data_IF_695075335449
#
_entry.id   IF_695075335449
#
_cell.length_a   1.000
_cell.length_b   1.000
_cell.length_c   1.000
_cell.angle_alpha   90.00
_cell.angle_beta   90.00
_cell.angle_gamma   90.00
#
_symmetry.space_group_name_H-M   'P 1'
#
loop_
_entity.id
_entity.type
_entity.pdbx_description
1 polymer ?
#
# COMPACT_ATOMS: atom_id res chain seq x y z
N UNK A 1 5.02 10.46 9.19
CA UNK A 1 2.89 10.71 9.11
C UNK A 1 1.71 10.03 8.26
N UNK A 2 1.83 8.97 8.69
CA UNK A 2 0.93 8.41 8.00
C UNK A 2 -0.60 8.75 8.43
N UNK A 3 -1.34 9.71 7.27
CA UNK A 3 -2.28 10.36 7.33
C UNK A 3 -3.37 9.41 7.82
N UNK A 4 -3.76 9.47 9.47
CA UNK A 4 -4.41 9.21 10.07
C UNK A 4 -5.53 10.63 9.97
N UNK A 5 -6.63 10.34 9.65
CA UNK A 5 -7.99 11.42 9.91
C UNK A 5 -7.69 12.47 9.74
N UNK A 6 -7.82 13.12 8.33
CA UNK A 6 -8.87 13.96 7.31
C UNK A 6 -9.91 13.06 6.89
N UNK A 7 -11.42 13.14 7.29
CA UNK A 7 -12.64 12.46 6.95
C UNK A 7 -12.78 12.33 5.29
N UNK A 8 -12.46 11.21 5.13
CA UNK A 8 -12.12 10.89 3.36
C UNK A 8 -13.46 10.57 2.94
N UNK A 9 -14.21 11.65 2.92
CA UNK A 9 -15.44 10.83 2.56
C UNK A 9 -16.16 11.43 0.72
N UNK A 10 -14.71 10.94 0.41
CA UNK A 10 -14.73 11.18 -1.19
C UNK A 10 -14.87 9.93 -2.14
N UNK A 11 -15.12 9.68 -3.11
CA UNK A 11 -15.14 8.19 -3.86
C UNK A 11 -14.20 8.69 -5.09
N UNK A 12 -13.32 7.61 -5.09
CA UNK A 12 -11.82 7.08 -5.96
C UNK A 12 -12.56 6.66 -7.58
N UNK A 13 -12.50 7.60 -8.59
CA UNK A 13 -12.88 6.63 -10.02
C UNK A 13 -11.58 6.24 -10.36
N UNK A 14 -11.56 4.74 -10.32
CA UNK A 14 -10.17 4.15 -10.57
C UNK A 14 -10.35 3.33 -12.47
N UNK A 15 -9.80 3.53 -13.09
CA UNK A 15 -9.88 3.23 -14.92
C UNK A 15 -8.54 2.26 -15.10
N UNK A 16 -8.59 1.18 -15.11
CA UNK A 16 -7.91 -0.14 -15.22
C UNK A 16 -8.35 -0.22 -17.34
N UNK A 17 -6.95 -0.82 -17.69
CA UNK A 17 -7.10 -1.24 -18.90
C UNK A 17 -5.59 -1.33 -19.79
N UNK A 18 -5.75 -2.71 -20.41
CA UNK A 18 -4.73 -2.80 -21.39
C UNK A 18 -4.93 -1.77 -22.55
N UNK A 19 -3.79 -1.12 -23.48
CA UNK A 19 -3.55 -0.28 -24.42
C UNK A 19 -2.05 -1.25 -25.50
N UNK A 20 -2.51 -1.20 -26.77
CA UNK A 20 -1.91 -2.21 -26.93
C UNK A 20 -0.48 -1.10 -28.13
N UNK A 21 0.32 -1.46 -27.35
CA UNK A 21 1.51 -0.45 -28.12
C UNK A 21 2.13 -1.58 -28.76
N UNK A 22 2.36 -1.09 -30.34
CA UNK A 22 2.57 -1.66 -31.18
C UNK A 22 3.61 -0.60 -32.51
N UNK A 23 4.87 -0.78 -32.57
CA UNK A 23 5.97 -0.16 -33.24
C UNK A 23 6.90 -1.20 -34.06
N UNK A 24 6.65 -0.48 -35.23
CA UNK A 24 7.71 -1.13 -36.21
C UNK A 24 9.23 -0.01 -36.34
N UNK A 25 10.18 -0.71 -36.12
CA UNK A 25 11.38 0.16 -36.17
C UNK A 25 12.29 -0.34 -37.37
N UNK A 26 12.24 0.69 -37.96
CA UNK A 26 13.28 0.07 -39.25
C UNK A 26 14.98 0.40 -38.97
N UNK A 27 15.31 1.04 -38.09
CA UNK A 27 16.71 1.21 -37.90
C UNK A 27 16.98 1.03 -36.50
N UNK A 28 18.13 1.01 -36.38
CA UNK A 28 18.24 0.68 -34.49
C UNK A 28 19.15 2.45 -34.15
N UNK A 29 19.22 3.46 -34.59
CA UNK A 29 19.94 4.87 -33.98
C UNK A 29 18.87 5.62 -33.43
N UNK A 30 18.88 5.72 -32.52
CA UNK A 30 18.32 5.59 -30.86
C UNK A 30 17.57 7.22 -31.50
N UNK A 31 18.34 8.00 -32.35
CA UNK A 31 16.84 9.03 -33.00
C UNK A 31 16.10 9.07 -33.20
N UNK A 32 16.12 8.24 -34.48
CA UNK A 32 14.91 7.63 -34.97
C UNK A 32 14.32 6.92 -34.52
N UNK A 33 14.59 5.93 -33.20
CA UNK A 33 14.08 5.23 -32.79
C UNK A 33 12.69 5.98 -31.96
N UNK A 34 12.92 6.86 -30.70
CA UNK A 34 12.46 8.21 -30.28
C UNK A 34 11.86 8.88 -31.01
N UNK A 35 11.56 9.20 -32.18
CA UNK A 35 10.92 9.56 -32.86
C UNK A 35 9.60 8.74 -33.12
N UNK A 36 9.96 7.17 -33.92
CA UNK A 36 8.79 6.54 -33.84
C UNK A 36 7.96 6.01 -33.21
N UNK A 37 8.47 5.90 -31.79
CA UNK A 37 7.89 5.69 -30.46
C UNK A 37 7.38 6.63 -30.04
N UNK A 38 7.12 7.83 -30.62
CA UNK A 38 6.68 8.98 -29.82
C UNK A 38 5.64 9.21 -30.68
N UNK A 39 5.71 9.06 -31.90
CA UNK A 39 4.63 8.56 -32.86
C UNK A 39 3.69 7.93 -32.44
N UNK A 40 3.92 6.21 -32.02
CA UNK A 40 3.38 5.45 -31.54
C UNK A 40 2.15 5.90 -30.50
N UNK A 41 2.69 6.44 -29.66
CA UNK A 41 2.45 7.10 -28.29
C UNK A 41 1.32 8.80 -29.09
N UNK A 42 1.83 9.22 -29.84
CA UNK A 42 0.33 10.45 -30.68
C UNK A 42 -0.88 9.32 -30.82
N UNK A 43 -0.67 8.11 -31.20
CA UNK A 43 -1.30 7.77 -31.85
C UNK A 43 -2.31 6.95 -31.07
N UNK A 44 -1.53 6.45 -30.02
CA UNK A 44 -2.61 5.89 -28.65
C UNK A 44 -3.53 7.49 -27.90
N UNK A 45 -2.66 7.98 -27.73
CA UNK A 45 -3.50 9.24 -26.99
C UNK A 45 -4.51 10.04 -28.08
N UNK A 46 -4.90 10.00 -29.29
CA UNK A 46 -5.60 10.08 -30.07
C UNK A 46 -7.10 8.72 -30.17
N UNK A 47 -6.41 7.40 -29.71
CA UNK A 47 -7.39 6.71 -29.28
C UNK A 47 -8.07 7.09 -28.31
N UNK A 48 -7.47 7.01 -27.68
CA UNK A 48 -7.79 7.69 -25.88
C UNK A 48 -8.94 9.18 -26.09
N UNK A 49 -8.75 9.62 -26.96
CA UNK A 49 -9.38 10.80 -27.43
C UNK A 49 -10.19 10.58 -28.30
N UNK A 50 -10.63 9.37 -29.01
CA UNK A 50 -11.67 8.68 -29.96
C UNK A 50 -12.82 9.09 -29.17
N UNK A 51 -14.15 9.44 -29.62
CA UNK A 51 -15.39 8.61 -29.52
C UNK A 51 -15.75 7.40 -29.52
N UNK A 52 -14.79 6.41 -29.95
CA UNK A 52 -14.65 4.81 -29.66
C UNK A 52 -14.10 4.58 -28.25
N UNK A 53 -13.68 5.60 -27.62
CA UNK A 53 -12.83 4.89 -26.20
C UNK A 53 -14.24 5.09 -25.22
N UNK A 54 -14.75 3.67 -25.10
CA UNK A 54 -15.13 3.83 -24.02
C UNK A 54 -14.91 2.88 -22.26
N UNK A 55 -15.92 3.66 -21.16
CA UNK A 55 -15.36 3.20 -19.83
C UNK A 55 -16.33 2.58 -19.47
N UNK A 56 -16.32 1.25 -19.23
CA UNK A 56 -17.39 0.42 -18.09
C UNK A 56 -17.30 0.32 -16.82
N UNK A 57 -18.42 0.69 -15.99
CA UNK A 57 -17.97 0.48 -14.60
C UNK A 57 -18.05 -1.49 -14.29
N UNK A 58 -17.34 -1.51 -13.58
CA UNK A 58 -16.92 -3.24 -12.92
C UNK A 58 -18.54 -3.63 -12.36
N UNK A 59 -18.85 -4.56 -12.39
CA UNK A 59 -19.56 -5.37 -11.99
C UNK A 59 -21.16 -4.31 -11.77
N UNK A 60 -21.18 -4.21 -12.79
CA UNK A 60 -22.51 -2.98 -13.37
C UNK A 60 -22.85 -3.17 -14.90
N UNK A 61 -24.09 -2.83 -15.02
CA UNK A 61 -24.64 -2.54 -17.21
C UNK A 61 -23.99 -0.98 -17.35
N UNK A 62 -23.33 0.04 -16.00
CA UNK A 62 -22.81 1.44 -16.81
C UNK A 62 -21.66 1.04 -17.97
N UNK A 63 -21.96 1.81 -18.68
CA UNK A 63 -21.06 2.00 -19.59
C UNK A 63 -21.31 3.88 -19.97
N UNK A 64 -19.91 4.29 -20.27
CA UNK A 64 -19.80 5.89 -20.81
C UNK A 64 -18.92 5.69 -21.44
N UNK A 65 -19.28 6.88 -22.64
CA UNK A 65 -18.22 7.30 -23.90
C UNK A 65 -18.12 8.45 -23.10
N UNK A 66 -16.75 8.65 -22.52
CA UNK A 66 -16.52 10.11 -22.00
C UNK A 66 -16.17 11.16 -22.99
N UNK A 67 -15.43 10.77 -24.83
CA UNK A 67 -15.57 12.02 -25.68
C UNK A 67 -16.96 11.58 -26.17
N UNK A 68 -18.26 11.63 -26.18
CA UNK A 68 -19.44 11.94 -27.12
C UNK A 68 -20.36 12.80 -25.74
N UNK A 69 -19.85 13.63 -25.46
CA UNK A 69 -20.46 14.86 -24.20
C UNK A 69 -20.94 14.05 -22.85
N UNK A 70 -19.82 12.77 -22.61
CA UNK A 70 -20.00 11.91 -21.61
C UNK A 70 -21.22 11.01 -21.56
N UNK A 71 -21.68 10.73 -22.66
CA UNK A 71 -22.90 10.06 -23.06
C UNK A 71 -22.91 8.67 -22.43
N UNK A 72 -23.93 8.17 -21.45
CA UNK A 72 -23.70 7.44 -19.99
C UNK A 72 -25.49 6.39 -20.59
N UNK A 73 -24.89 5.04 -20.23
CA UNK A 73 -26.42 3.97 -20.28
C UNK A 73 -25.92 3.31 -19.05
N UNK A 74 -27.32 2.86 -18.55
CA UNK A 74 -28.77 2.70 -19.21
C UNK A 74 -28.76 5.05 -19.00
N UNK A 75 -30.30 4.85 -19.84
CA UNK A 75 -30.94 6.16 -20.11
C UNK A 75 -31.59 7.35 -18.66
N UNK A 76 -31.23 5.98 -17.56
CA UNK A 76 -31.07 6.61 -16.15
C UNK A 76 -30.35 7.51 -15.45
N UNK A 77 -28.95 7.65 -15.85
CA UNK A 77 -28.25 8.00 -15.66
C UNK A 77 -27.66 9.20 -16.17
N UNK A 78 -27.65 10.68 -16.04
CA UNK A 78 -27.56 11.46 -17.05
C UNK A 78 -26.16 12.21 -16.66
N UNK A 79 -25.81 13.03 -17.61
CA UNK A 79 -24.28 13.47 -17.28
C UNK A 79 -23.97 14.33 -15.93
N UNK A 80 -25.21 14.28 -15.75
CA UNK A 80 -25.13 15.78 -14.24
C UNK A 80 -25.80 15.00 -13.16
N UNK A 81 -25.55 13.59 -13.44
CA UNK A 81 -25.77 13.19 -11.91
C UNK A 81 -25.35 12.70 -11.07
N UNK A 82 -25.04 12.76 -10.08
CA UNK A 82 -24.08 12.79 -9.01
C UNK A 82 -22.97 11.28 -9.10
N UNK A 83 -21.81 11.55 -8.75
CA UNK A 83 -20.79 10.41 -8.54
C UNK A 83 -21.39 9.29 -7.52
N UNK A 84 -21.56 9.53 -6.77
CA UNK A 84 -22.03 9.05 -5.86
C UNK A 84 -22.94 8.32 -5.84
N UNK A 85 -24.06 8.55 -6.74
CA UNK A 85 -25.29 7.55 -7.21
C UNK A 85 -24.49 6.31 -8.13
N UNK A 86 -23.82 6.40 -8.61
CA UNK A 86 -23.17 5.20 -9.75
C UNK A 86 -22.97 4.14 -8.64
N UNK A 87 -22.79 3.91 -7.15
CA UNK A 87 -22.94 3.31 -6.51
C UNK A 87 -23.92 2.37 -6.46
N UNK A 88 -25.12 2.63 -6.59
CA UNK A 88 -26.21 2.38 -6.48
C UNK A 88 -26.61 1.33 -7.98
N UNK A 89 -25.58 1.35 -8.53
CA UNK A 89 -25.56 0.82 -9.86
C UNK A 89 -24.40 -0.47 -10.20
N UNK A 90 -23.94 -0.89 -8.94
CA UNK A 90 -23.16 -2.02 -8.77
C UNK A 90 -23.46 -3.22 -8.57
N UNK A 91 -23.77 -4.30 -8.80
CA UNK A 91 -24.07 -5.64 -8.09
C UNK A 91 -23.03 -5.94 -6.90
N UNK A 92 -23.26 -6.24 -5.60
CA UNK A 92 -22.81 -6.62 -4.96
C UNK A 92 -22.95 -8.48 -4.78
N UNK A 93 -22.40 -9.01 -4.50
CA UNK A 93 -22.12 -10.38 -4.41
C UNK A 93 -22.90 -11.00 -3.22
N UNK A 94 -23.13 -10.43 -2.67
CA UNK A 94 -24.41 -10.29 -1.34
C UNK A 94 -26.30 -10.17 -1.69
N UNK A 95 -26.18 -10.15 -2.95
CA UNK A 95 -27.70 -9.71 -3.50
C UNK A 95 -27.83 -11.02 -3.94
N UNK A 96 -27.09 -12.76 -4.77
CA UNK A 96 -27.75 -13.33 -4.74
C UNK A 96 -27.44 -14.46 -4.10
N UNK A 97 -27.59 -14.09 -2.96
CA UNK A 97 -28.23 -14.96 -1.91
C UNK A 97 -29.37 -14.87 -0.87
N UNK A 98 -29.88 -13.62 -0.96
CA UNK A 98 -31.22 -12.99 -0.43
C UNK A 98 -32.33 -12.84 -1.37
N UNK A 99 -33.41 -13.82 -1.31
CA UNK A 99 -34.29 -13.29 -2.34
C UNK A 99 -35.01 -12.53 -1.49
N UNK A 100 -35.58 -11.57 -2.76
CA UNK A 100 -36.92 -10.56 -2.46
C UNK A 100 -37.11 -10.33 -1.19
N UNK A 101 -36.40 -9.50 -0.30
CA UNK A 101 -37.70 -8.90 0.70
C UNK A 101 -36.83 -7.61 1.14
N UNK A 102 -37.31 -6.09 0.57
CA UNK A 102 -37.62 -4.92 0.94
C UNK A 102 -37.14 -4.63 2.59
N UNK A 103 -35.99 -4.35 2.55
CA UNK A 103 -35.31 -3.76 4.21
C UNK A 103 -34.50 -2.59 3.48
N UNK A 104 -35.25 -1.16 4.13
CA UNK A 104 -34.25 -0.37 4.12
C UNK A 104 -33.64 -0.30 5.27
N UNK A 105 -32.44 -0.90 5.10
CA UNK A 105 -31.58 -0.63 6.00
C UNK A 105 -29.95 0.41 5.80
N UNK A 106 -30.25 1.46 6.93
CA UNK A 106 -29.47 2.53 6.73
C UNK A 106 -28.03 2.01 6.73
N UNK A 107 -27.12 2.58 5.66
CA UNK A 107 -25.89 1.82 6.00
C UNK A 107 -25.26 2.64 6.82
N UNK A 108 -24.67 2.34 7.98
CA UNK A 108 -23.54 3.03 8.58
C UNK A 108 -22.60 3.58 7.94
N UNK A 109 -22.62 4.77 7.30
CA UNK A 109 -21.07 5.13 6.62
C UNK A 109 -19.89 4.89 7.61
N UNK A 110 -19.41 3.77 6.85
CA UNK A 110 -18.12 3.43 7.23
C UNK A 110 -17.14 4.56 6.72
N UNK A 111 -15.93 5.33 7.24
CA UNK A 111 -15.41 5.84 7.29
C UNK A 111 -14.04 6.09 6.01
N UNK A 112 -14.67 5.03 5.48
CA UNK A 112 -13.17 4.40 4.15
C UNK A 112 -13.89 5.19 2.88
N UNK A 113 -12.75 5.69 2.24
CA UNK A 113 -12.82 5.78 0.77
C UNK A 113 -13.32 5.21 -0.09
N UNK A 114 -14.55 5.40 -0.63
CA UNK A 114 -15.42 4.03 -1.76
C UNK A 114 -14.43 4.32 -3.22
N UNK A 115 -14.57 2.96 -3.40
CA UNK A 115 -13.62 2.85 -4.65
C UNK A 115 -14.77 2.29 -6.41
N UNK A 116 -14.55 2.84 -7.00
CA UNK A 116 -15.06 2.45 -8.12
C UNK A 116 -14.17 2.09 -9.23
N UNK A 117 -14.53 0.73 -9.67
CA UNK A 117 -13.35 0.61 -10.71
C UNK A 117 -14.03 0.76 -11.51
N UNK A 118 -13.65 1.36 -12.88
CA UNK A 118 -13.88 0.99 -14.41
C UNK A 118 -12.42 0.48 -15.20
N UNK A 119 -13.09 -0.03 -16.38
CA UNK A 119 -12.26 -0.91 -17.13
C UNK A 119 -12.34 -0.04 -18.56
N UNK A 120 -10.84 0.74 -19.31
CA UNK A 120 -10.98 1.10 -20.35
C UNK A 120 -11.02 0.10 -21.49
N UNK A 121 -11.78 0.44 -22.34
CA UNK A 121 -12.22 -0.30 -23.47
C UNK A 121 -12.52 0.60 -24.89
N UNK A 122 -12.38 -0.32 -25.77
CA UNK A 122 -12.76 0.79 -27.23
C UNK A 122 -13.73 -0.03 -27.83
N UNK A 123 -14.56 0.79 -28.43
CA UNK A 123 -16.06 0.45 -29.64
C UNK A 123 -14.76 -0.41 -30.61
N UNK A 124 -15.32 -1.82 -30.63
CA UNK A 124 -15.00 -2.63 -31.94
C UNK A 124 -15.87 -2.30 -33.14
N UNK A 125 -16.72 -1.82 -33.32
CA UNK A 125 -17.65 -1.51 -34.87
C UNK A 125 -17.27 -0.43 -34.94
N UNK A 126 -16.75 -0.14 -35.99
CA UNK A 126 -16.47 1.30 -37.12
C UNK A 126 -18.07 1.21 -37.81
N UNK A 127 -18.68 2.29 -38.15
CA UNK A 127 -19.83 2.62 -38.72
C UNK A 127 -19.53 2.58 -40.26
N UNK A 128 -19.36 2.41 -41.27
CA UNK A 128 -19.02 2.90 -42.48
C UNK A 128 -18.81 1.68 -43.42
N UNK A 129 -18.64 1.32 -44.83
CA UNK A 129 -18.51 0.52 -45.63
C UNK A 129 -16.77 0.81 -45.09
N UNK A 130 -16.55 -0.68 -44.86
CA UNK A 130 -15.02 -0.87 -44.83
C UNK A 130 -14.67 -1.37 -46.28
N UNK A 131 -13.67 -0.45 -47.04
CA UNK A 131 -12.99 -0.81 -47.88
C UNK A 131 -12.32 -2.21 -47.72
N UNK A 132 -12.12 -2.81 -49.17
CA UNK A 132 -11.97 -3.84 -49.57
C UNK A 132 -10.17 -4.52 -48.76
N UNK A 133 -10.20 -5.30 -47.80
CA UNK A 133 -8.66 -5.12 -47.51
C UNK A 133 -7.58 -5.09 -48.70
N UNK A 134 -6.47 -4.32 -49.01
CA UNK A 134 -5.67 -4.13 -50.00
C UNK A 134 -4.02 -4.95 -49.19
N UNK A 135 -3.87 -6.56 -49.90
CA UNK A 135 -2.87 -6.94 -49.69
C UNK A 135 -1.76 -6.11 -50.24
N UNK A 136 -0.62 -5.68 -49.98
CA UNK A 136 0.62 -5.27 -50.10
C UNK A 136 1.63 -5.72 -49.48
N UNK A 137 2.64 -6.98 -50.13
CA UNK A 137 3.67 -7.28 -49.41
C UNK A 137 5.03 -6.79 -49.75
N UNK A 138 5.99 -6.03 -48.90
CA UNK A 138 6.72 -5.87 -48.75
C UNK A 138 8.10 -6.21 -48.30
N UNK A 139 9.03 -6.88 -48.31
CA UNK A 139 10.13 -7.57 -47.89
C UNK A 139 11.09 -6.68 -47.19
N UNK A 140 11.08 -6.52 -46.30
CA UNK A 140 12.56 -5.40 -45.41
C UNK A 140 12.71 -5.51 -43.77
N UNK A 141 13.61 -5.72 -43.21
CA UNK A 141 14.49 -5.92 -42.27
C UNK A 141 13.87 -5.41 -41.13
N UNK A 142 12.78 -5.22 -40.38
CA UNK A 142 12.33 -4.48 -39.70
C UNK A 142 12.75 -5.04 -37.71
N UNK A 143 12.55 -4.25 -36.86
CA UNK A 143 12.19 -4.57 -35.35
C UNK A 143 11.08 -4.29 -35.29
N UNK A 144 10.10 -5.51 -34.59
CA UNK A 144 9.01 -5.09 -34.47
C UNK A 144 9.11 -5.14 -33.16
N UNK A 145 8.51 -3.86 -32.07
CA UNK A 145 8.43 -3.87 -30.53
C UNK A 145 6.64 -4.16 -30.70
N UNK A 146 6.09 -5.06 -29.40
CA UNK A 146 5.20 -5.30 -29.24
C UNK A 146 4.92 -5.64 -27.69
N UNK A 147 4.11 -4.84 -27.22
CA UNK A 147 3.67 -5.08 -25.64
C UNK A 147 2.43 -4.44 -25.53
N UNK A 148 1.70 -4.71 -24.00
CA UNK A 148 0.69 -4.11 -23.77
C UNK A 148 0.63 -3.18 -22.47
N UNK A 149 0.42 -2.05 -22.38
CA UNK A 149 0.77 -0.94 -21.66
C UNK A 149 -0.62 -1.00 -20.52
N UNK A 150 -0.26 -1.15 -19.45
CA UNK A 150 -1.14 -1.27 -18.11
C UNK A 150 -1.68 0.36 -18.13
N UNK A 151 -2.58 0.57 -18.50
CA UNK A 151 -3.33 2.11 -18.39
C UNK A 151 -4.16 1.62 -16.33
N UNK A 152 -3.54 2.83 -15.52
CA UNK A 152 -4.43 2.46 -14.37
C UNK A 152 -4.24 4.28 -13.93
N UNK A 153 -5.61 4.69 -13.94
CA UNK A 153 -5.63 6.40 -13.29
C UNK A 153 -6.62 6.18 -12.58
N UNK A 154 -6.33 7.28 -11.93
CA UNK A 154 -7.06 7.57 -10.48
C UNK A 154 -7.81 8.74 -10.90
N UNK A 155 -9.30 9.35 -10.37
CA UNK A 155 -9.20 10.73 -9.74
C UNK A 155 -10.41 10.58 -8.58
N UNK A 156 -10.12 11.44 -8.12
CA UNK A 156 -10.87 11.78 -6.74
C UNK A 156 -12.02 12.99 -6.60
N UNK A 157 -13.26 12.51 -6.24
CA UNK A 157 -14.19 13.02 -6.10
C UNK A 157 -14.68 13.70 -5.23
N UNK A 158 -15.55 14.87 -5.35
CA UNK A 158 -16.06 15.60 -3.85
C UNK A 158 -17.48 14.74 -4.01
N UNK A 159 -18.50 14.94 -3.11
CA UNK A 159 -19.95 14.89 -2.98
C UNK A 159 -20.37 15.90 -3.76
N UNK A 160 -19.56 16.94 -4.02
CA UNK A 160 -20.62 17.46 -5.63
C UNK A 160 -20.08 17.13 -6.99
N UNK A 161 -19.57 16.77 -7.15
CA UNK A 161 -18.56 16.37 -8.50
C UNK A 161 -19.83 15.76 -9.05
N UNK A 162 -20.64 16.27 -10.60
CA UNK A 162 -20.94 15.36 -11.72
C UNK A 162 -20.29 14.03 -12.12
N UNK A 163 -20.88 13.15 -12.82
CA UNK A 163 -20.88 12.36 -13.57
C UNK A 163 -19.70 12.62 -15.06
N UNK A 164 -20.27 14.36 -15.05
CA UNK A 164 -19.27 14.84 -16.79
C UNK A 164 -18.31 15.58 -15.97
N UNK A 165 -18.01 16.05 -14.62
CA UNK A 165 -17.05 16.69 -14.07
C UNK A 165 -15.71 15.82 -13.95
N UNK A 166 -16.50 14.28 -13.15
CA UNK A 166 -15.39 13.50 -12.77
C UNK A 166 -14.85 12.52 -14.30
N UNK A 167 -15.65 12.72 -14.94
CA UNK A 167 -15.18 11.56 -16.22
C UNK A 167 -14.13 12.77 -17.10
N UNK A 168 -14.31 14.39 -17.33
CA UNK A 168 -13.51 15.06 -18.04
C UNK A 168 -12.30 15.06 -17.17
N UNK A 169 -12.11 15.31 -16.25
CA UNK A 169 -10.82 15.17 -15.42
C UNK A 169 -10.10 13.65 -15.46
N UNK A 170 -10.95 12.79 -15.55
CA UNK A 170 -10.71 11.23 -15.90
C UNK A 170 -9.67 11.35 -17.11
N UNK A 171 -10.09 12.00 -17.89
CA UNK A 171 -9.82 11.58 -19.72
C UNK A 171 -8.56 12.59 -20.08
N UNK A 172 -8.34 14.12 -18.74
CA UNK A 172 -7.51 14.53 -18.53
C UNK A 172 -6.14 13.38 -18.03
N UNK A 173 -6.14 12.74 -17.04
CA UNK A 173 -5.37 11.84 -16.08
C UNK A 173 -4.95 11.05 -16.82
N UNK A 174 -6.32 10.52 -17.51
CA UNK A 174 -5.87 9.02 -18.90
C UNK A 174 -4.51 9.72 -20.17
N UNK A 175 -4.80 10.88 -20.53
CA UNK A 175 -3.71 11.98 -21.34
C UNK A 175 -2.26 12.20 -20.45
N UNK A 176 -2.33 12.66 -19.94
CA UNK A 176 -1.37 12.56 -18.49
C UNK A 176 -0.53 11.53 -18.78
N UNK A 177 -1.30 10.36 -18.08
CA UNK A 177 -0.33 8.91 -17.89
C UNK A 177 0.26 8.52 -19.37
N UNK A 178 -0.36 8.75 -20.10
CA UNK A 178 0.07 8.72 -21.88
C UNK A 178 1.66 9.19 -21.86
N UNK A 179 1.30 10.71 -21.31
CA UNK A 179 2.84 11.25 -21.96
C UNK A 179 3.62 11.22 -20.85
N UNK A 180 3.34 10.54 -19.44
CA UNK A 180 4.44 10.50 -18.93
C UNK A 180 5.37 8.96 -18.46
N UNK A 181 4.34 7.95 -19.26
CA UNK A 181 4.91 6.33 -19.99
C UNK A 181 5.28 7.12 -20.85
N UNK A 182 5.07 8.11 -22.10
CA UNK A 182 5.68 8.21 -23.29
C UNK A 182 7.76 8.54 -22.34
N UNK A 183 7.83 9.65 -21.82
CA UNK A 183 8.82 10.28 -21.19
C UNK A 183 9.52 8.52 -20.84
N UNK A 184 8.93 7.93 -19.55
CA UNK A 184 9.83 6.93 -19.05
C UNK A 184 10.09 5.95 -19.80
N UNK A 185 9.37 5.65 -21.15
CA UNK A 185 9.92 4.51 -22.07
C UNK A 185 11.28 5.23 -22.84
N UNK A 186 11.27 6.28 -23.31
CA UNK A 186 11.99 7.53 -23.60
C UNK A 186 13.29 7.07 -22.96
N UNK A 187 13.48 7.62 -21.72
CA UNK A 187 14.36 7.23 -20.70
C UNK A 187 15.29 6.18 -20.86
N UNK A 188 14.53 4.92 -20.48
CA UNK A 188 14.51 4.16 -20.16
C UNK A 188 14.88 2.65 -21.16
N UNK A 189 14.34 3.10 -22.29
CA UNK A 189 15.15 2.47 -23.99
C UNK A 189 16.52 2.19 -24.11
N UNK A 190 16.74 1.16 -23.99
CA UNK A 190 18.52 0.70 -24.44
C UNK A 190 18.39 -0.75 -25.61
N UNK A 191 18.68 -0.07 -26.71
CA UNK A 191 19.13 -0.57 -27.89
C UNK A 191 17.51 -0.71 -28.13
N UNK A 192 17.15 -2.59 -28.71
CA UNK A 192 16.13 -2.46 -29.26
C UNK A 192 14.86 -3.48 -27.66
N UNK A 193 15.60 -2.71 -26.76
CA UNK A 193 14.63 -3.31 -25.35
C UNK A 193 13.91 -2.05 -24.75
N UNK A 194 12.65 -2.24 -25.00
CA UNK A 194 11.77 -1.76 -24.31
C UNK A 194 11.48 -2.35 -22.98
N UNK A 195 10.74 -1.36 -21.91
CA UNK A 195 10.78 -1.65 -20.42
C UNK A 195 9.63 -0.99 -20.22
N UNK A 196 8.16 -1.51 -20.29
CA UNK A 196 7.15 -1.64 -20.05
C UNK A 196 7.09 -0.33 -18.53
N UNK A 197 6.32 0.77 -18.58
CA UNK A 197 5.95 1.76 -17.73
C UNK A 197 4.69 1.51 -16.74
N UNK A 198 5.62 1.42 -15.55
CA UNK A 198 4.01 0.88 -14.80
C UNK A 198 3.55 2.26 -13.67
N UNK A 199 1.95 2.27 -14.14
CA UNK A 199 1.35 3.86 -13.18
C UNK A 199 0.98 3.13 -11.89
N UNK A 200 1.97 3.69 -10.77
CA UNK A 200 1.82 3.63 -9.20
C UNK A 200 1.06 4.99 -8.64
N UNK A 201 0.00 4.69 -7.64
CA UNK A 201 -0.29 5.56 -7.26
C UNK A 201 0.32 5.64 -5.86
N UNK A 202 0.36 7.04 -5.34
CA UNK A 202 0.92 7.15 -4.24
C UNK A 202 0.18 8.51 -3.46
N UNK A 203 -0.29 8.15 -1.93
CA UNK A 203 -1.15 8.70 -1.07
C UNK A 203 -0.40 9.69 -0.36
N UNK A 204 -0.35 10.76 -0.58
CA UNK A 204 0.99 12.01 -0.10
C UNK A 204 0.67 12.76 1.49
N UNK A 205 0.45 13.26 1.97
CA UNK A 205 0.65 14.30 3.05
C UNK A 205 -0.66 15.20 2.41
N UNK A 206 -1.59 15.81 3.01
CA UNK A 206 -2.11 17.04 2.40
C UNK A 206 -0.84 18.17 2.28
N UNK A 207 -1.16 18.89 1.12
CA UNK A 207 -2.27 18.95 -0.02
C UNK A 207 -2.21 18.53 -0.91
N UNK A 208 -1.34 17.28 -1.24
CA UNK A 208 -1.07 16.76 -2.04
C UNK A 208 -2.10 15.88 -3.08
N UNK A 209 -2.35 14.59 -1.91
CA UNK A 209 -3.38 13.62 -1.27
C UNK A 209 -2.64 12.47 -2.65
N UNK A 210 -3.65 11.95 -3.28
CA UNK A 210 -3.52 10.97 -4.38
C UNK A 210 -2.76 11.26 -5.57
N UNK A 211 -1.75 10.87 -5.86
CA UNK A 211 -0.25 11.30 -6.73
C UNK A 211 -0.36 10.07 -7.57
N UNK A 212 -0.34 9.85 -8.94
CA UNK A 212 0.35 8.30 -9.57
C UNK A 212 1.85 9.26 -10.63
N UNK A 213 2.88 8.23 -10.37
CA UNK A 213 3.79 8.02 -10.73
C UNK A 213 4.34 6.86 -11.85
N UNK A 214 4.70 7.25 -12.65
CA UNK A 214 4.99 5.84 -13.68
C UNK A 214 6.79 5.15 -13.35
N UNK A 215 6.85 4.33 -13.26
CA UNK A 215 7.97 3.52 -13.33
C UNK A 215 8.26 2.58 -14.46
N UNK A 216 9.75 2.48 -14.38
CA UNK A 216 9.79 1.38 -15.36
C UNK A 216 9.69 0.30 -14.71
N UNK A 217 9.19 -0.89 -15.29
CA UNK A 217 9.11 -2.55 -14.72
C UNK A 217 10.46 -3.19 -15.00
N UNK A 218 10.99 -3.98 -13.88
CA UNK A 218 11.76 -4.85 -13.45
C UNK A 218 13.12 -3.53 -13.39
N UNK A 219 13.33 -2.27 -13.57
CA UNK A 219 14.38 -1.86 -12.74
C UNK A 219 13.97 -1.51 -10.93
N UNK A 220 14.87 -1.94 -10.21
CA UNK A 220 14.92 -1.60 -9.02
C UNK A 220 14.52 -0.59 -7.93
N UNK A 221 14.30 -0.50 -6.70
CA UNK A 221 14.09 1.18 -6.31
C UNK A 221 15.18 1.58 -6.01
N UNK A 222 16.36 0.94 -5.93
CA UNK A 222 17.75 0.93 -5.74
C UNK A 222 18.92 2.14 -6.86
N UNK A 223 18.02 1.79 -7.79
CA UNK A 223 18.44 2.60 -9.28
C UNK A 223 17.43 3.87 -9.62
N UNK A 224 16.38 4.23 -9.28
CA UNK A 224 15.30 5.25 -9.50
C UNK A 224 15.54 6.17 -8.22
N UNK A 225 16.44 6.59 -6.93
CA UNK A 225 16.38 6.93 -6.06
C UNK A 225 16.51 8.99 -6.89
N UNK A 226 17.33 9.37 -7.90
CA UNK A 226 17.29 10.36 -8.35
C UNK A 226 16.03 11.14 -8.67
N UNK A 227 15.19 10.00 -10.06
CA UNK A 227 13.57 10.17 -9.81
C UNK A 227 12.83 10.44 -8.73
N UNK A 228 13.29 9.97 -7.97
CA UNK A 228 12.56 9.67 -6.46
C UNK A 228 13.04 11.52 -5.50
N UNK A 229 14.20 11.63 -5.99
CA UNK A 229 14.74 13.12 -5.02
C UNK A 229 13.75 14.23 -5.36
N UNK A 230 13.59 13.90 -7.41
CA UNK A 230 13.05 15.14 -7.93
C UNK A 230 11.66 14.94 -7.71
N UNK A 231 11.30 13.55 -7.84
CA UNK A 231 9.38 13.92 -6.98
C UNK A 231 9.40 14.66 -5.40
N UNK A 232 10.06 14.24 -4.36
CA UNK A 232 10.19 14.70 -3.24
C UNK A 232 10.35 16.38 -3.71
N UNK A 233 11.67 16.89 -4.25
CA UNK A 233 11.24 18.45 -4.42
C UNK A 233 9.80 19.00 -5.11
N UNK A 234 9.33 18.46 -6.28
CA UNK A 234 8.39 18.49 -7.02
C UNK A 234 6.71 18.51 -5.94
N UNK A 235 6.87 17.94 -4.90
CA UNK A 235 5.60 17.44 -4.50
C UNK A 235 5.87 18.55 -2.82
N UNK A 236 7.14 19.27 -2.25
CA UNK A 236 8.00 19.55 -1.67
C UNK A 236 7.75 18.61 -0.01
N UNK A 237 8.27 17.59 -0.03
CA UNK A 237 8.52 16.51 0.60
C UNK A 237 9.94 16.39 1.59
N UNK A 238 9.73 15.95 3.06
CA UNK A 238 11.05 15.87 3.57
C UNK A 238 12.11 14.80 3.44
N UNK A 239 13.08 14.50 2.74
CA UNK A 239 14.29 14.06 2.77
C UNK A 239 14.62 12.57 3.87
N UNK A 240 13.18 12.59 5.40
CA UNK A 240 13.60 11.68 5.91
C UNK A 240 12.77 10.40 6.18
N UNK A 241 11.87 10.79 5.16
CA UNK A 241 10.67 9.31 4.93
C UNK A 241 10.37 9.15 3.39
N UNK A 242 10.66 7.43 2.95
CA UNK A 242 10.51 7.20 1.53
C UNK A 242 8.94 7.03 1.18
N UNK A 243 8.77 7.90 0.37
CA UNK A 243 7.24 8.20 -0.52
C UNK A 243 7.05 7.29 -1.83
N UNK A 244 7.75 7.22 -1.99
CA UNK A 244 7.46 7.51 -3.66
C UNK A 244 8.08 5.75 -4.14
N UNK A 245 8.35 4.67 -3.06
CA UNK A 245 9.76 3.27 -3.21
C UNK A 245 7.42 2.58 -3.24
N UNK A 246 7.83 1.31 -4.80
CA UNK A 246 7.44 0.43 -4.70
C UNK A 246 6.18 0.05 -3.43
N UNK A 247 6.50 -0.60 -2.38
CA UNK A 247 6.30 -0.64 -1.35
C UNK A 247 5.59 0.42 -0.75
N UNK A 248 5.19 1.81 -0.76
CA UNK A 248 4.66 2.92 -0.10
C UNK A 248 3.07 2.99 -1.47
N UNK A 249 3.05 2.15 -2.75
CA UNK A 249 2.21 2.78 -2.92
C UNK A 249 0.90 2.18 -2.49
N UNK A 250 -0.34 3.29 -2.55
CA UNK A 250 -1.48 2.91 -2.10
C UNK A 250 -2.14 1.80 -2.31
N UNK A 251 -2.42 1.46 -1.41
CA UNK A 251 -3.30 0.26 -1.71
C UNK A 251 -4.59 0.13 -1.37
N UNK A 252 -5.98 0.30 -2.33
CA UNK A 252 -7.51 0.51 -2.82
C UNK A 252 -8.07 -0.26 -1.62
N UNK A 253 -8.85 0.19 -0.76
CA UNK A 253 -9.68 -0.79 0.46
C UNK A 253 -10.77 -1.48 -0.12
N UNK A 254 -10.99 -2.01 -1.54
CA UNK A 254 -11.39 -2.92 -2.32
C UNK A 254 -10.36 -3.80 -2.61
N UNK A 255 -9.20 -4.15 -2.42
CA UNK A 255 -8.26 -4.65 -2.94
C UNK A 255 -7.57 -5.96 -1.80
N UNK A 256 -7.95 -6.93 -1.81
CA UNK A 256 -7.28 -8.25 -0.38
C UNK A 256 -5.92 -8.14 -0.55
N UNK A 257 -5.47 -8.03 0.82
CA UNK A 257 -3.64 -8.94 0.93
C UNK A 257 -3.97 -10.31 0.49
N UNK A 258 -2.59 -10.79 -0.63
CA UNK A 258 -2.82 -12.09 -0.98
C UNK A 258 -1.90 -13.13 -0.07
N UNK A 259 -1.59 -12.25 0.75
CA UNK A 259 -0.60 -13.13 2.00
C UNK A 259 -1.47 -13.52 3.10
N UNK A 260 -2.90 -12.55 2.96
CA UNK A 260 -3.80 -13.22 4.47
C UNK A 260 -3.30 -12.59 5.69
N UNK A 261 -1.88 -12.15 6.05
CA UNK A 261 -1.85 -11.56 7.49
C UNK A 261 -2.89 -10.17 7.35
N UNK A 262 -3.45 -9.96 8.64
CA UNK A 262 -4.05 -8.77 9.01
C UNK A 262 -3.10 -7.38 8.85
N UNK A 263 -3.76 -6.20 8.45
CA UNK A 263 -3.10 -5.12 8.37
C UNK A 263 -3.24 -4.59 9.62
N UNK A 264 -2.63 -3.26 10.06
CA UNK A 264 -2.89 -2.71 11.39
C UNK A 264 -4.04 -2.73 11.72
N UNK A 265 -4.08 -3.78 12.39
CA UNK A 265 -5.49 -4.56 13.47
C UNK A 265 -5.87 -3.10 14.91
N UNK A 266 -4.83 -2.23 15.07
CA UNK A 266 -5.46 -1.24 15.80
C UNK A 266 -6.26 0.14 15.26
N UNK A 267 -6.22 0.13 13.97
CA UNK A 267 -7.00 1.33 13.46
C UNK A 267 -8.42 1.27 13.97
N UNK A 268 -8.78 -0.11 14.27
CA UNK A 268 -10.56 -0.38 14.53
C UNK A 268 -10.67 -0.10 16.00
N UNK A 269 -9.81 0.67 16.72
CA UNK A 269 -9.97 0.40 18.26
C UNK A 269 -10.02 1.92 18.39
N UNK A 270 -11.31 1.85 19.61
CA UNK A 270 -11.06 3.22 20.70
C UNK A 270 -9.56 3.09 21.39
N UNK A 271 -9.47 5.14 21.18
CA UNK A 271 -8.70 5.55 21.92
C UNK A 271 -8.81 5.48 23.27
N UNK A 272 -8.07 5.07 24.62
CA UNK A 272 -8.18 5.92 25.86
C UNK A 272 -8.45 6.77 25.96
N UNK A 273 -9.91 7.66 26.82
CA UNK A 273 -9.68 8.69 26.98
C UNK A 273 -8.69 9.10 28.24
N UNK A 274 -7.82 9.67 28.25
CA UNK A 274 -6.85 10.33 29.25
C UNK A 274 -6.90 11.62 29.77
N UNK A 275 -7.41 11.89 30.85
CA UNK A 275 -7.49 13.39 31.38
C UNK A 275 -5.67 14.25 30.95
N UNK A 276 -5.95 15.37 29.63
CA UNK A 276 -4.86 16.22 29.22
C UNK A 276 -3.65 14.89 28.74
N UNK A 277 -4.42 13.50 28.50
CA UNK A 277 -3.61 12.23 27.38
C UNK A 277 -3.33 12.44 25.90
N UNK A 278 -2.63 12.47 25.07
CA UNK A 278 -2.28 12.49 24.08
C UNK A 278 -1.92 10.74 23.88
N UNK A 279 -2.06 10.50 22.60
CA UNK A 279 -2.36 9.11 21.93
C UNK A 279 -0.79 9.35 20.88
N UNK A 280 0.13 8.48 20.83
CA UNK A 280 1.56 8.49 20.43
C UNK A 280 1.24 7.03 19.53
N UNK A 281 0.78 6.58 18.65
CA UNK A 281 0.73 4.99 17.78
C UNK A 281 2.17 5.35 17.19
N UNK A 282 2.23 3.65 16.54
CA UNK A 282 2.80 3.80 15.40
C UNK A 282 2.69 4.74 14.05
N UNK A 283 3.46 4.86 12.98
CA UNK A 283 2.98 5.64 11.79
C UNK A 283 3.75 4.61 11.15
N UNK A 284 3.00 3.96 10.10
CA UNK A 284 2.82 2.79 8.89
C UNK A 284 1.96 1.84 8.68
N UNK A 285 1.95 1.08 7.63
CA UNK A 285 1.84 0.20 8.10
C UNK A 285 2.51 -1.24 8.07
N UNK A 286 2.00 -1.93 8.91
CA UNK A 286 2.81 -3.57 9.61
C UNK A 286 1.44 -4.58 9.23
N UNK A 287 1.57 -5.85 9.36
CA UNK A 287 1.12 -6.75 9.43
C UNK A 287 1.30 -7.55 10.97
N UNK A 288 -0.23 -7.70 11.30
CA UNK A 288 -0.07 -8.89 12.62
C UNK A 288 0.23 -10.11 12.23
N UNK A 289 2.11 -10.51 12.74
CA UNK A 289 2.23 -12.09 12.50
C UNK A 289 2.06 -12.34 14.24
N UNK A 290 1.95 -14.06 14.19
CA UNK A 290 1.49 -14.73 15.43
C UNK A 290 1.63 -16.11 14.96
N UNK A 291 1.34 -16.90 16.70
CA UNK A 291 1.53 -18.18 16.46
C UNK A 291 0.46 -18.85 15.27
N UNK A 292 1.10 -20.36 14.88
CA UNK A 292 0.41 -20.75 14.06
C UNK A 292 0.51 -20.66 12.60
N UNK A 293 0.69 -19.50 12.06
CA UNK A 293 1.27 -18.90 10.93
C UNK A 293 2.43 -19.50 10.39
N UNK A 294 2.36 -19.25 9.07
CA UNK A 294 3.50 -19.78 8.11
C UNK A 294 4.16 -21.57 8.11
N UNK A 295 2.55 -22.39 8.61
CA UNK A 295 2.74 -23.72 8.69
C UNK A 295 3.52 -24.11 9.80
N UNK A 296 3.90 -23.42 10.85
CA UNK A 296 5.08 -23.79 12.14
C UNK A 296 4.08 -23.66 13.43
N UNK A 297 3.98 -24.73 13.84
CA UNK A 297 3.80 -24.83 15.57
C UNK A 297 4.80 -23.72 16.27
N UNK A 298 4.96 -22.49 16.56
CA UNK A 298 6.02 -22.12 17.84
C UNK A 298 5.15 -21.63 19.02
N UNK A 299 3.66 -22.34 19.27
CA UNK A 299 2.93 -21.93 20.43
C UNK A 299 4.44 -22.71 21.41
N UNK A 300 4.59 -21.41 22.27
CA UNK A 300 5.39 -21.51 23.36
C UNK A 300 6.91 -21.18 23.77
N UNK A 301 6.92 -21.04 22.34
CA UNK A 301 8.48 -20.31 22.22
C UNK A 301 9.17 -19.30 20.95
N UNK A 302 7.82 -19.20 20.03
CA UNK A 302 8.09 -18.27 19.07
C UNK A 302 7.79 -16.13 19.12
N UNK A 303 7.19 -16.35 20.69
CA UNK A 303 6.53 -14.95 20.26
C UNK A 303 7.23 -13.17 20.55
N UNK A 304 8.88 -13.40 20.57
CA UNK A 304 9.89 -12.74 19.71
C UNK A 304 9.79 -12.74 18.51
N UNK A 305 9.91 -13.94 17.75
CA UNK A 305 10.22 -14.13 16.37
C UNK A 305 8.73 -13.50 16.08
N UNK A 306 7.52 -13.90 16.41
CA UNK A 306 6.48 -13.11 15.78
C UNK A 306 6.26 -11.42 15.69
N UNK A 307 6.97 -11.29 16.65
CA UNK A 307 7.32 -9.50 17.34
C UNK A 307 8.06 -8.86 16.34
N UNK A 308 9.24 -9.82 15.91
CA UNK A 308 10.25 -9.33 14.79
C UNK A 308 9.79 -9.32 13.73
N UNK A 309 9.09 -10.54 13.26
CA UNK A 309 8.51 -10.32 11.99
C UNK A 309 7.45 -9.36 11.56
N UNK A 310 6.75 -9.08 12.66
CA UNK A 310 5.82 -7.37 12.82
C UNK A 310 6.72 -6.74 12.60
N UNK A 311 7.43 -6.26 13.16
CA UNK A 311 8.94 -5.17 13.16
C UNK A 311 9.11 -5.75 11.47
N UNK A 312 9.92 -6.27 10.67
CA UNK A 312 10.46 -6.68 9.62
C UNK A 312 9.48 -6.17 8.29
N UNK A 313 7.70 -6.64 8.58
CA UNK A 313 6.49 -5.96 8.21
C UNK A 313 6.56 -3.98 7.79
N UNK A 314 7.14 -3.93 9.04
CA UNK A 314 7.01 -2.68 8.93
C UNK A 314 7.94 -2.02 7.95
N UNK A 315 8.94 -2.21 8.01
CA UNK A 315 10.11 -1.96 7.45
C UNK A 315 10.24 -1.85 5.85
N UNK A 316 9.27 -3.53 5.52
CA UNK A 316 9.66 -3.71 4.00
C UNK A 316 8.12 -2.84 3.85
N UNK A 317 6.92 -2.72 4.17
CA UNK A 317 5.54 -1.51 3.47
C UNK A 317 5.78 -0.22 3.78
N UNK A 318 7.12 0.13 4.53
CA UNK A 318 7.61 1.23 4.14
C UNK A 318 8.59 1.71 3.58
N UNK A 319 9.06 0.51 2.37
CA UNK A 319 10.03 0.57 1.65
C UNK A 319 11.22 0.70 1.83
N UNK A 320 11.58 0.43 3.15
CA UNK A 320 13.14 0.61 3.98
C UNK A 320 13.59 -0.52 3.44
N UNK A 321 13.19 -1.44 3.05
CA UNK A 321 13.83 -2.81 2.47
C UNK A 321 13.26 -3.56 1.63
N UNK A 322 13.17 -3.88 0.61
CA UNK A 322 12.68 -5.13 -0.63
C UNK A 322 12.28 -5.94 -0.40
N UNK A 323 13.44 -6.71 1.25
CA UNK A 323 13.48 -7.91 2.00
C UNK A 323 12.16 -8.92 2.10
N UNK A 324 11.60 -10.14 1.98
CA UNK A 324 10.60 -10.35 2.94
C UNK A 324 10.75 -10.60 3.90
N UNK A 325 9.67 -10.75 4.76
CA UNK A 325 9.76 -11.14 6.06
C UNK A 325 10.16 -12.39 6.81
N UNK A 326 11.13 -12.53 7.63
CA UNK A 326 12.10 -13.85 7.57
C UNK A 326 11.48 -14.60 8.21
N UNK A 327 11.86 -15.80 7.89
CA UNK A 327 11.32 -17.27 8.68
C UNK A 327 11.99 -17.49 10.07
N UNK A 328 11.31 -18.20 10.73
CA UNK A 328 11.92 -18.42 12.44
C UNK A 328 13.61 -18.79 12.13
N UNK A 329 13.57 -19.86 10.91
CA UNK A 329 14.84 -20.66 10.40
C UNK A 329 16.23 -19.20 9.96
N UNK A 330 15.69 -18.38 8.98
CA UNK A 330 16.04 -17.11 8.70
C UNK A 330 16.85 -16.68 10.03
N UNK A 331 16.17 -16.11 10.99
CA UNK A 331 16.04 -14.86 12.20
C UNK A 331 17.11 -15.78 12.92
N UNK A 332 16.96 -17.45 12.90
CA UNK A 332 18.20 -18.16 13.24
C UNK A 332 19.54 -18.10 12.93
N UNK A 333 19.33 -18.27 11.54
CA UNK A 333 20.56 -18.44 11.29
C UNK A 333 21.57 -16.99 11.06
N UNK A 334 20.29 -15.90 11.06
CA UNK A 334 20.80 -14.35 10.97
C UNK A 334 21.74 -14.53 12.61
N UNK A 335 21.04 -14.99 13.71
CA UNK A 335 21.82 -14.88 14.74
C UNK A 335 23.27 -15.68 14.71
N UNK A 336 23.47 -16.98 14.10
CA UNK A 336 24.42 -17.57 13.90
C UNK A 336 25.41 -17.24 13.00
N UNK A 337 25.09 -16.21 11.70
CA UNK A 337 25.69 -15.58 11.10
C UNK A 337 26.49 -14.47 11.70
N UNK A 338 26.04 -13.37 12.73
CA UNK A 338 26.79 -12.35 13.45
C UNK A 338 27.78 -13.10 14.73
N UNK A 339 27.52 -14.63 14.65
CA UNK A 339 28.67 -15.08 16.19
C UNK A 339 27.52 -15.41 17.09
N UNK A 340 26.34 -15.15 17.53
CA UNK A 340 25.76 -14.87 18.73
C UNK A 340 25.64 -16.08 19.28
N UNK A 341 24.96 -16.70 18.30
CA UNK A 341 24.51 -18.33 18.44
C UNK A 341 24.63 -19.73 17.69
N UNK A 342 25.06 -20.59 18.32
CA UNK A 342 26.10 -21.93 17.67
C UNK A 342 25.34 -22.27 16.51
N UNK A 343 25.68 -22.73 15.81
CA UNK A 343 25.16 -23.64 14.52
C UNK A 343 24.12 -24.73 14.87
N UNK A 344 23.66 -25.11 15.65
CA UNK A 344 22.66 -26.01 16.37
C UNK A 344 21.59 -25.34 16.79
N UNK A 345 22.01 -23.92 16.66
CA UNK A 345 20.19 -23.00 16.76
C UNK A 345 19.80 -23.03 15.73
N UNK A 346 20.29 -23.27 14.74
CA UNK A 346 19.36 -23.16 13.69
C UNK A 346 18.17 -24.64 13.86
N UNK A 347 16.97 -24.43 13.61
CA UNK A 347 15.84 -25.88 13.51
C UNK A 347 15.72 -25.57 14.88
N UNK A 348 16.47 -25.12 15.79
CA UNK A 348 16.18 -25.37 17.17
C UNK A 348 14.19 -24.28 17.52
N UNK A 349 13.69 -25.08 19.04
CA UNK A 349 12.70 -23.98 18.89
C UNK A 349 13.10 -23.01 20.57
N UNK A 350 14.05 -22.61 20.40
CA UNK A 350 14.67 -22.26 21.64
C UNK A 350 13.97 -20.59 21.41
N UNK A 351 13.46 -19.73 22.42
CA UNK A 351 13.30 -18.34 22.82
C UNK A 351 14.57 -17.28 22.19
N UNK A 352 14.18 -16.16 21.91
CA UNK A 352 15.08 -15.24 21.71
C UNK A 352 14.50 -13.84 22.18
N UNK A 353 15.54 -12.70 22.99
CA UNK A 353 15.07 -11.70 23.78
C UNK A 353 15.24 -10.64 22.83
N UNK A 354 15.18 -9.68 23.25
CA UNK A 354 15.18 -8.02 22.75
C UNK A 354 16.82 -7.68 22.16
N UNK A 355 17.60 -8.15 22.93
CA UNK A 355 19.32 -8.04 21.91
C UNK A 355 19.45 -9.20 20.35
N UNK A 356 18.85 -9.98 20.60
CA UNK A 356 18.89 -11.06 19.27
C UNK A 356 17.23 -10.29 18.38
N UNK A 357 16.57 -10.12 18.78
CA UNK A 357 15.83 -9.19 17.70
C UNK A 357 16.89 -7.77 17.20
N UNK A 358 17.32 -6.73 17.97
CA UNK A 358 18.12 -5.95 17.65
C UNK A 358 19.16 -6.47 16.92
N UNK A 359 19.96 -7.35 16.69
CA UNK A 359 20.99 -8.20 16.00
C UNK A 359 20.22 -8.47 14.82
N UNK A 360 19.07 -9.05 14.26
CA UNK A 360 18.92 -9.71 13.41
C UNK A 360 18.00 -8.70 12.46
N UNK A 361 17.26 -6.99 13.36
CA UNK A 361 17.44 -6.50 12.34
C UNK A 361 18.69 -6.07 11.63
N UNK A 362 19.84 -5.76 12.60
CA UNK A 362 21.20 -4.71 11.62
C UNK A 362 21.57 -5.88 10.96
N UNK A 363 21.36 -7.08 10.98
CA UNK A 363 21.85 -7.93 10.35
C UNK A 363 21.07 -8.24 8.46
N UNK A 364 19.68 -8.27 9.03
CA UNK A 364 19.16 -8.92 7.53
C UNK A 364 18.30 -7.06 7.13
N UNK A 365 18.53 -6.05 7.72
CA UNK A 365 17.89 -5.01 7.06
C UNK A 365 18.05 -3.68 7.42
N UNK A 366 19.66 -3.42 8.09
CA UNK A 366 20.76 -2.46 8.31
C UNK A 366 19.98 -1.35 8.78
N UNK A 367 18.82 -2.63 10.02
CA UNK A 367 18.32 -1.50 10.97
C UNK A 367 19.21 -1.40 11.78
N UNK A 368 19.33 -0.09 12.81
CA UNK A 368 19.93 -0.06 14.15
C UNK A 368 18.75 -0.01 15.26
N UNK A 369 19.30 -0.50 16.08
CA UNK A 369 17.69 -0.32 17.39
C UNK A 369 18.42 0.31 19.01
N UNK A 370 17.83 0.95 19.72
CA UNK A 370 17.98 1.10 20.81
C UNK A 370 17.52 0.39 22.07
N UNK A 371 17.87 -0.74 22.71
CA UNK A 371 17.34 -0.76 23.86
C UNK A 371 17.63 -0.38 24.99
N UNK A 372 16.12 0.06 25.69
CA UNK A 372 15.91 0.46 26.63
C UNK A 372 15.65 -0.60 27.97
N UNK A 373 15.65 -0.50 28.35
CA UNK A 373 16.40 -1.47 29.86
C UNK A 373 15.40 -0.57 31.03
N UNK A 374 14.82 -1.88 31.37
CA UNK A 374 13.69 -1.74 32.67
C UNK A 374 13.63 -2.54 33.89
N UNK A 375 14.06 -2.18 35.17
CA UNK A 375 14.63 -3.10 36.09
C UNK A 375 13.03 -4.18 36.82
N UNK A 376 12.34 -3.75 36.93
CA UNK A 376 10.75 -4.16 37.24
C UNK A 376 9.59 -3.60 36.30
N UNK A 377 8.65 -4.11 35.95
CA UNK A 377 7.73 -3.95 35.28
C UNK A 377 6.53 -2.90 36.05
N UNK A 378 6.58 -2.51 37.35
CA UNK A 378 6.21 -1.16 38.13
C UNK A 378 6.86 -0.03 37.75
N UNK A 379 8.10 -0.32 36.63
CA UNK A 379 9.12 0.93 36.07
C UNK A 379 8.59 1.49 35.02
N UNK A 380 7.82 0.52 34.51
CA UNK A 380 7.96 1.20 33.15
C UNK A 380 6.93 2.12 32.45
N UNK A 381 5.96 2.28 33.51
CA UNK A 381 4.72 3.63 33.71
C UNK A 381 5.30 4.98 33.53
N UNK A 382 6.83 5.13 34.21
CA UNK A 382 7.86 6.23 34.18
C UNK A 382 8.63 5.80 33.27
N UNK A 383 8.64 5.37 31.70
CA UNK A 383 8.52 5.46 30.21
C UNK A 383 8.24 6.12 29.50
N UNK A 384 6.92 6.58 30.15
CA UNK A 384 5.74 7.09 29.06
C UNK A 384 6.40 7.84 27.89
N UNK A 385 7.29 8.80 28.55
CA UNK A 385 8.07 10.36 28.23
C UNK A 385 8.53 9.58 26.70
N UNK A 386 9.60 8.25 27.25
CA UNK A 386 10.62 7.91 26.14
C UNK A 386 10.51 7.21 25.10
N UNK A 387 8.94 6.44 25.05
CA UNK A 387 7.82 6.02 24.52
C UNK A 387 7.07 6.83 23.68
N UNK A 388 6.30 7.82 24.24
CA UNK A 388 5.66 9.11 23.36
C UNK A 388 6.56 9.91 22.50
N UNK A 389 7.94 9.87 22.55
CA UNK A 389 8.83 10.80 21.81
C UNK A 389 9.58 9.48 20.61
N UNK A 390 9.42 8.30 20.84
CA UNK A 390 10.04 6.76 19.98
C UNK A 390 9.00 7.50 18.93
N UNK A 391 7.73 6.87 19.65
CA UNK A 391 6.80 7.11 18.66
C UNK A 391 6.40 8.08 17.24
N UNK A 392 6.76 9.87 17.76
CA UNK A 392 6.39 10.79 17.45
C UNK A 392 8.07 10.75 16.52
N UNK A 393 9.11 10.24 17.01
CA UNK A 393 10.10 10.77 15.89
C UNK A 393 10.36 9.23 15.01
N UNK A 394 10.43 8.24 15.53
CA UNK A 394 10.42 7.11 14.82
C UNK A 394 9.36 6.52 14.68
N UNK A 395 8.55 6.50 15.32
CA UNK A 395 7.23 5.86 14.42
C UNK A 395 6.95 4.41 14.83
N UNK A 396 8.31 3.64 14.64
CA UNK A 396 8.48 2.29 14.65
C UNK A 396 7.89 1.41 15.59
N UNK A 397 6.93 0.29 15.39
CA UNK A 397 6.91 -0.67 16.49
C UNK A 397 8.09 -1.30 17.63
N UNK A 398 7.42 -1.40 18.78
CA UNK A 398 8.73 -1.62 19.70
C UNK A 398 8.38 -3.06 20.52
N UNK A 399 9.31 -4.28 20.04
CA UNK A 399 9.29 -5.30 20.75
C UNK A 399 9.53 -5.39 22.39
N UNK A 400 9.14 -5.44 23.27
CA UNK A 400 9.28 -5.69 24.69
C UNK A 400 9.17 -7.21 25.21
N UNK A 401 10.36 -7.75 25.65
CA UNK A 401 10.82 -8.67 26.41
C UNK A 401 10.76 -9.04 27.65
N UNK A 402 10.28 -9.67 28.56
CA UNK A 402 10.14 -9.84 29.65
C UNK A 402 10.22 -11.47 30.40
N UNK A 403 11.43 -11.78 30.32
CA UNK A 403 11.71 -13.22 30.79
C UNK A 403 11.41 -14.18 29.46
N UNK A 404 10.38 -14.91 29.31
CA UNK A 404 10.42 -15.93 27.95
C UNK A 404 9.19 -15.29 27.39
N UNK A 405 8.78 -14.14 27.81
CA UNK A 405 7.20 -13.42 26.87
C UNK A 405 7.93 -12.51 26.10
N UNK A 406 6.99 -12.54 24.85
CA UNK A 406 7.45 -11.35 24.37
C UNK A 406 5.79 -10.02 23.65
N UNK A 407 5.82 -9.04 23.18
CA UNK A 407 4.75 -8.19 22.86
C UNK A 407 5.45 -7.57 22.09
N UNK A 408 4.48 -6.99 21.30
CA UNK A 408 4.89 -5.42 20.42
C UNK A 408 4.13 -4.29 21.07
N UNK A 409 4.73 -3.56 20.94
CA UNK A 409 4.12 -2.22 21.34
C UNK A 409 4.23 -1.28 20.38
N UNK A 410 2.36 -0.81 19.79
CA UNK A 410 2.67 -0.12 18.82
C UNK A 410 1.76 1.22 18.94
N UNK A 411 2.00 1.64 20.50
CA UNK A 411 1.80 2.74 20.88
C UNK A 411 1.87 3.34 22.29
N UNK A 412 1.69 4.42 23.14
CA UNK A 412 0.92 4.68 24.03
C UNK A 412 0.26 5.64 24.46
N UNK A 413 -1.01 5.64 25.11
CA UNK A 413 -1.35 7.11 25.40
C UNK A 413 -0.80 7.11 26.63
N UNK A 414 -0.52 8.82 26.36
CA UNK A 414 0.01 9.28 28.05
C UNK A 414 -0.29 10.58 28.43
N UNK A 415 -0.24 10.90 29.66
CA UNK A 415 -0.64 12.16 30.31
C UNK A 415 0.31 12.99 30.95
N UNK A 416 1.06 13.56 30.22
CA UNK A 416 2.00 14.36 30.67
C UNK A 416 1.93 15.59 32.07
N UNK A 417 0.32 15.29 32.91
CA UNK A 417 0.40 15.87 33.98
C UNK A 417 0.14 14.72 34.77
N UNK A 418 -0.59 13.92 34.53
CA UNK A 418 -0.72 12.85 35.30
C UNK A 418 -0.09 11.89 35.55
N UNK A 419 0.69 11.93 35.09
CA UNK A 419 1.30 10.37 34.76
C UNK A 419 0.82 9.21 34.19
N UNK A 420 -0.89 9.12 33.73
CA UNK A 420 -1.21 8.23 33.41
C UNK A 420 -0.93 7.54 32.36
N UNK A 421 -0.54 6.24 32.22
CA UNK A 421 -0.44 6.14 31.14
C UNK A 421 -1.23 4.12 30.54
N UNK A 422 -1.40 3.93 29.14
CA UNK A 422 -1.81 2.48 28.58
C UNK A 422 -0.87 2.35 27.62
N UNK A 423 -0.22 1.40 27.30
CA UNK A 423 0.25 0.90 26.26
C UNK A 423 -0.61 -0.30 24.93
N UNK A 424 -0.82 0.42 23.53
CA UNK A 424 -1.21 -0.48 23.02
C UNK A 424 -0.76 -1.62 22.29
N UNK A 425 -0.76 -3.03 23.06
CA UNK A 425 -0.17 -4.00 22.80
C UNK A 425 -0.63 -4.96 21.53
N UNK A 426 -0.23 -5.64 20.67
CA UNK A 426 -0.22 -6.57 20.02
C UNK A 426 0.77 -8.04 20.27
N UNK A 427 -0.19 -8.53 20.49
CA UNK A 427 0.03 -9.91 21.28
C UNK A 427 0.20 -10.94 20.40
N UNK A 428 1.24 -11.46 20.59
CA UNK A 428 1.96 -12.86 19.12
C UNK A 428 1.51 -13.82 19.41
N UNK A 429 1.30 -14.01 20.71
CA UNK A 429 0.57 -15.53 21.24
C UNK A 429 -0.76 -16.06 20.96
N UNK A 430 -1.58 -15.23 19.69
CA UNK A 430 -2.89 -15.30 19.27
C UNK A 430 -2.09 -17.07 18.13
N UNK A 431 -3.55 -17.67 18.43
CA UNK A 431 -3.27 -18.95 17.68
C UNK A 431 -4.24 -19.16 16.56
N UNK A 432 -5.64 -18.18 16.81
CA UNK A 432 -6.22 -18.56 16.15
C UNK A 432 -6.36 -18.13 14.60
N UNK A 433 -7.61 -17.91 14.03
CA UNK A 433 -7.66 -17.35 11.68
C UNK A 433 -7.16 -15.86 12.45
N UNK A 434 -7.20 -15.22 11.26
CA UNK A 434 -6.96 -14.16 11.01
C UNK A 434 -8.89 -13.40 10.94
N UNK A 435 -8.97 -13.11 12.19
CA UNK A 435 -10.70 -12.67 12.55
C UNK A 435 -9.97 -12.07 13.51
N UNK A 436 -10.48 -10.46 12.80
CA UNK A 436 -9.76 -9.29 12.95
C UNK A 436 -11.12 -8.79 14.55
N UNK A 437 -12.32 -9.51 13.95
CA UNK A 437 -13.28 -8.74 15.73
C UNK A 437 -12.43 -9.78 16.97
N UNK A 438 -12.22 -11.31 16.69
CA UNK A 438 -11.84 -11.99 17.75
C UNK A 438 -10.30 -11.77 18.42
N UNK A 439 -9.59 -10.77 17.69
CA UNK A 439 -8.94 -10.33 17.62
C UNK A 439 -8.83 -8.91 18.67
N UNK A 440 -9.81 -8.20 18.30
CA UNK A 440 -9.94 -6.89 18.89
C UNK A 440 -10.64 -7.41 20.39
N UNK A 441 -11.98 -7.74 20.38
CA UNK A 441 -12.65 -8.16 21.42
C UNK A 441 -12.16 -9.16 22.67
N UNK A 442 -11.40 -9.89 22.51
CA UNK A 442 -11.02 -10.59 23.12
C UNK A 442 -9.42 -9.71 23.46
N UNK A 443 -8.26 -8.79 22.91
CA UNK A 443 -7.75 -8.07 23.16
C UNK A 443 -6.46 -8.42 23.33
N UNK A 444 -6.06 -9.28 21.94
CA UNK A 444 -5.02 -9.79 21.44
C UNK A 444 -4.30 -8.44 20.65
N UNK A 445 -5.59 -7.38 20.46
CA UNK A 445 -4.74 -6.07 19.99
C UNK A 445 -5.32 -5.15 20.73
N UNK A 446 -4.82 -4.66 21.54
CA UNK A 446 -5.75 -3.83 22.09
C UNK A 446 -5.06 -2.54 23.64
N UNK A 447 -5.47 -1.88 24.20
CA UNK A 447 -5.08 -0.41 25.08
C UNK A 447 -4.93 -1.47 26.57
N UNK A 448 -3.80 -1.65 27.09
CA UNK A 448 -3.82 -2.46 28.27
C UNK A 448 -3.44 -1.13 29.12
N UNK A 449 -3.63 -2.03 30.59
CA UNK A 449 -2.83 -0.67 31.48
C UNK A 449 -1.64 -0.96 32.28
N UNK A 450 -0.99 -0.39 33.09
CA UNK A 450 0.51 -0.86 33.70
C UNK A 450 0.15 -2.14 34.55
N UNK A 451 -1.06 -2.36 35.10
CA UNK A 451 -0.88 -3.54 35.96
C UNK A 451 -0.95 -5.34 34.72
N UNK A 452 -0.59 -4.79 34.14
CA UNK A 452 -0.86 -5.60 32.56
C UNK A 452 1.06 -6.50 32.57
N UNK A 453 1.83 -5.44 32.81
CA UNK A 453 2.85 -5.98 33.64
C UNK A 453 3.24 -6.61 34.69
N UNK A 454 3.97 -7.61 34.88
CA UNK A 454 4.86 -8.54 35.83
C UNK A 454 5.64 -7.46 36.68
N UNK A 455 4.99 -6.56 37.61
CA UNK A 455 5.10 -5.79 38.61
C UNK A 455 6.89 -5.71 39.13
N UNK A 456 7.08 -7.35 38.89
CA UNK A 456 8.65 -7.83 39.79
C UNK A 456 9.38 -8.16 39.09
N UNK A 457 9.18 -8.54 37.57
CA UNK A 457 9.97 -8.65 36.36
C UNK A 457 10.97 -7.74 35.45
N UNK A 458 11.85 -8.19 34.71
CA UNK A 458 12.87 -7.17 34.57
C UNK A 458 11.82 -7.17 33.11
N UNK A 459 12.23 -5.95 32.19
CA UNK A 459 12.17 -5.90 30.84
C UNK A 459 12.78 -5.27 29.88
N UNK A 460 13.04 -5.84 28.93
CA UNK A 460 14.16 -5.24 28.08
C UNK A 460 12.93 -5.07 26.52
N UNK A 461 13.01 -3.02 26.56
CA UNK A 461 12.83 -3.10 24.94
C UNK A 461 13.19 -3.05 23.63
N UNK A 462 13.10 -3.19 22.52
CA UNK A 462 13.93 -2.80 21.20
C UNK A 462 13.01 -2.05 20.49
N UNK A 463 13.82 -0.96 20.27
CA UNK A 463 13.34 0.07 19.72
C UNK A 463 13.88 0.70 17.90
N UNK A 464 13.22 0.20 17.28
CA UNK A 464 14.07 0.32 16.17
C UNK A 464 14.08 1.75 15.37
N UNK A 465 15.49 1.98 14.73
CA UNK A 465 15.76 3.04 14.22
C UNK A 465 15.22 3.50 13.02
N UNK A 466 14.60 4.26 12.54
CA UNK A 466 14.50 4.53 9.98
C UNK A 466 15.71 5.29 10.24
N UNK A 467 16.20 3.90 9.35
CA UNK A 467 17.09 4.44 8.46
C UNK A 467 16.77 6.28 7.31
N UNK A 468 17.86 6.81 7.56
CA UNK A 468 17.37 7.76 6.54
C UNK A 468 17.96 7.50 4.75
N UNK A 469 16.26 7.71 4.55
CA UNK A 469 16.69 6.83 3.22
C UNK A 469 15.06 7.77 2.09
N UNK A 470 15.09 8.13 1.57
CA UNK A 470 13.64 7.87 0.26
C UNK A 470 13.82 6.90 -0.73
#
# INVERSE_FOLDING_TARGET
MVVTDSSDTGTILRVRGPLDFKCQLDSTDALLMHKVISRTFATLHSQVKSESCVLTVCDSPVIIWPNRGVYVTPEDITPNTLCDDIHQWIQTDEQDSAGKRSAKKKNKKSSVASVINLRLMMEATKTGPLSAPILRRTVQKSHFLFTTLPMDCVVRTTCNDTIKDAFERLLEALTHQLCEMEKVTLQHIKGTTLLVPEPLHFLLPEPNGLVTVVYPAGVPDSQLEMQRKDLHQQFELPDLWPYFRRANAYRFPNESYKDGYLRNPHLVLTHPSLDNGQVYPVQGIYSYHHYMQDHIDDNGWGCAYRSLQTICSWFQQQGYGERAVPTHKEIQQALVDVGDKQASFVGSRQWIGSFEVSAVLDQLLGVTSKIMFVSQGSELASKGRELANHFLTEGTPVMIGGGVLAHTILGVAWSETTGQIRYLILDPHYTGAEDLQVITDKGWCGWKGPDFWDQTAYYNLCLPQRPKVI
#
